data_IF_608172665303
#
_entry.id   IF_608172665303
#
_cell.length_a   1.000
_cell.length_b   1.000
_cell.length_c   1.000
_cell.angle_alpha   90.00
_cell.angle_beta   90.00
_cell.angle_gamma   90.00
#
_symmetry.space_group_name_H-M   'P 1'
#
loop_
_entity.id
_entity.type
_entity.pdbx_description
1 polymer ?
#
# COMPACT_ATOMS: atom_id res chain seq x y z
N UNK A 1 -52.02 -2.45 -13.59
CA UNK A 1 -51.38 -3.93 -13.25
C UNK A 1 -49.75 -2.99 -13.96
N UNK A 2 -48.74 -2.53 -12.84
CA UNK A 2 -47.34 -2.38 -13.35
C UNK A 2 -47.04 -3.90 -13.96
N UNK A 3 -46.14 -3.65 -14.73
CA UNK A 3 -45.67 -5.24 -15.28
C UNK A 3 -44.34 -5.53 -14.48
N UNK A 4 -44.10 -6.52 -14.20
CA UNK A 4 -42.49 -7.00 -13.50
C UNK A 4 -41.07 -6.75 -13.80
N UNK A 5 -40.09 -6.65 -13.50
CA UNK A 5 -39.11 -6.06 -14.20
C UNK A 5 -37.81 -7.15 -15.02
N UNK A 6 -39.03 -8.17 -14.62
CA UNK A 6 -38.35 -9.31 -16.32
C UNK A 6 -38.75 -9.32 -17.22
N UNK A 7 -40.18 -8.52 -17.70
CA UNK A 7 -40.34 -9.03 -18.80
C UNK A 7 -40.10 -6.77 -19.74
N UNK A 8 -39.31 -6.51 -19.27
CA UNK A 8 -38.84 -5.51 -20.02
C UNK A 8 -37.99 -5.84 -20.63
N UNK A 9 -36.59 -6.66 -20.50
CA UNK A 9 -35.64 -7.19 -21.34
C UNK A 9 -35.83 -7.73 -22.60
N UNK A 10 -36.88 -7.26 -23.22
CA UNK A 10 -36.75 -8.41 -24.69
C UNK A 10 -36.95 -7.54 -25.76
N UNK A 11 -36.81 -5.72 -25.58
CA UNK A 11 -37.66 -5.06 -26.64
C UNK A 11 -36.64 -3.46 -27.20
N UNK A 12 -35.13 -4.13 -26.48
CA UNK A 12 -34.13 -3.09 -26.95
C UNK A 12 -33.01 -3.79 -28.13
N UNK A 13 -33.10 -5.15 -28.35
CA UNK A 13 -32.29 -5.61 -29.11
C UNK A 13 -32.61 -5.73 -30.97
N UNK A 14 -32.40 -4.59 -31.75
CA UNK A 14 -32.51 -4.85 -33.09
C UNK A 14 -32.47 -2.95 -33.57
N UNK A 15 -30.96 -2.78 -33.90
CA UNK A 15 -30.94 -1.63 -34.78
C UNK A 15 -29.50 -1.43 -34.49
N UNK A 16 -29.01 -1.79 -35.68
CA UNK A 16 -28.01 -2.32 -36.46
C UNK A 16 -27.54 -1.00 -36.91
N UNK A 17 -26.92 0.07 -37.18
CA UNK A 17 -26.53 1.27 -38.01
C UNK A 17 -24.81 1.02 -38.49
N UNK A 18 -24.80 0.63 -39.89
CA UNK A 18 -23.87 0.86 -40.65
C UNK A 18 -22.68 1.79 -40.63
N UNK A 19 -21.19 1.73 -40.93
CA UNK A 19 -20.72 2.88 -40.41
C UNK A 19 -20.49 4.18 -41.73
N UNK A 20 -20.45 5.75 -41.76
CA UNK A 20 -20.41 6.19 -42.91
C UNK A 20 -18.74 7.17 -42.65
N UNK A 21 -18.32 7.24 -43.72
CA UNK A 21 -16.63 7.63 -44.46
C UNK A 21 -16.84 8.99 -44.85
N UNK A 22 -16.02 10.12 -44.33
CA UNK A 22 -16.41 11.47 -44.69
C UNK A 22 -14.70 11.89 -44.04
N UNK A 23 -14.23 12.49 -45.25
CA UNK A 23 -12.78 13.12 -45.08
C UNK A 23 -12.96 14.56 -45.33
N UNK A 24 -12.37 15.40 -44.33
CA UNK A 24 -11.13 16.53 -45.20
C UNK A 24 -10.69 17.60 -43.92
N UNK A 25 -9.67 18.04 -44.00
CA UNK A 25 -8.73 19.01 -44.17
C UNK A 25 -9.69 20.20 -43.47
N UNK A 26 -8.44 21.01 -42.78
CA UNK A 26 -6.99 21.55 -42.79
C UNK A 26 -6.83 22.26 -41.62
N UNK A 27 -5.37 22.71 -41.57
CA UNK A 27 -5.19 24.06 -41.11
C UNK A 27 -3.68 23.68 -41.20
N UNK A 28 -2.71 24.86 -41.67
CA UNK A 28 -1.41 25.15 -41.49
C UNK A 28 -0.65 26.02 -40.69
N UNK A 29 0.08 25.86 -40.14
CA UNK A 29 1.16 26.57 -40.20
C UNK A 29 3.01 26.36 -39.84
N UNK A 30 3.54 26.43 -40.31
CA UNK A 30 4.98 26.26 -40.84
C UNK A 30 5.87 27.41 -40.57
N UNK A 31 7.00 27.14 -40.38
CA UNK A 31 7.92 27.41 -39.42
C UNK A 31 8.69 28.96 -39.60
N UNK A 32 9.13 29.81 -38.01
CA UNK A 32 10.36 31.04 -38.12
C UNK A 32 11.54 30.48 -37.40
N UNK A 33 12.72 30.93 -38.38
CA UNK A 33 14.45 30.63 -37.61
C UNK A 33 14.73 32.13 -37.22
N UNK A 34 15.90 31.91 -36.59
CA UNK A 34 17.11 33.03 -35.86
C UNK A 34 16.56 34.03 -35.13
N UNK A 35 17.74 34.47 -34.26
CA UNK A 35 19.19 34.34 -33.82
C UNK A 35 19.41 35.30 -33.01
N UNK A 36 19.87 34.92 -31.73
CA UNK A 36 21.05 36.31 -31.15
C UNK A 36 21.36 35.65 -29.52
N UNK A 37 22.36 34.97 -29.03
CA UNK A 37 23.91 36.18 -28.94
C UNK A 37 23.54 37.72 -28.28
N UNK A 38 23.90 37.15 -26.85
CA UNK A 38 24.58 38.36 -26.21
C UNK A 38 25.01 37.11 -24.67
N UNK A 39 26.08 37.08 -24.55
CA UNK A 39 27.27 37.19 -23.51
C UNK A 39 28.56 37.67 -23.27
N UNK A 40 28.70 38.91 -23.15
CA UNK A 40 29.71 39.47 -22.12
C UNK A 40 28.93 40.67 -21.40
N UNK A 41 30.11 40.79 -20.18
CA UNK A 41 31.19 40.72 -19.31
C UNK A 41 30.94 40.62 -18.30
N UNK A 42 32.34 40.80 -17.51
CA UNK A 42 32.54 41.22 -16.39
C UNK A 42 33.53 40.94 -15.35
N UNK A 43 34.61 41.26 -15.43
CA UNK A 43 35.68 41.08 -14.87
C UNK A 43 36.35 40.16 -13.71
N UNK A 44 37.95 40.03 -13.72
CA UNK A 44 39.25 40.44 -13.90
C UNK A 44 40.26 39.86 -13.32
N UNK A 45 41.53 40.31 -13.57
CA UNK A 45 42.81 39.76 -13.13
C UNK A 45 42.79 39.82 -11.11
N UNK A 46 43.73 38.75 -10.66
CA UNK A 46 45.54 39.04 -10.49
C UNK A 46 45.67 39.55 -8.44
N UNK A 47 46.20 38.46 -8.10
CA UNK A 47 47.40 38.35 -6.85
C UNK A 47 47.55 39.43 -6.03
N UNK A 48 47.23 39.19 -4.71
CA UNK A 48 48.70 39.51 -4.22
C UNK A 48 48.61 38.71 -2.33
N UNK A 49 49.56 38.07 -2.41
CA UNK A 49 50.07 37.49 -0.73
C UNK A 49 50.30 38.65 -0.10
N UNK A 50 49.82 38.80 1.48
CA UNK A 50 50.40 39.35 2.38
C UNK A 50 50.04 38.33 3.44
N UNK A 51 51.34 38.10 4.07
CA UNK A 51 52.04 37.68 5.49
C UNK A 51 51.32 38.32 6.93
N UNK A 52 51.09 37.56 7.84
CA UNK A 52 50.82 38.08 9.20
C UNK A 52 51.07 37.28 10.14
N UNK A 53 52.26 36.99 11.20
CA UNK A 53 52.12 36.19 12.10
C UNK A 53 51.20 36.51 13.62
N UNK A 54 51.97 34.91 14.39
CA UNK A 54 50.77 34.83 15.23
C UNK A 54 50.43 35.55 16.89
N UNK A 55 48.78 35.36 17.35
CA UNK A 55 48.92 35.70 18.20
C UNK A 55 47.46 34.46 19.23
N UNK A 56 48.66 33.57 20.01
CA UNK A 56 48.08 33.18 21.27
C UNK A 56 46.14 32.24 21.42
N UNK A 57 46.59 31.59 21.97
CA UNK A 57 45.47 30.44 22.38
C UNK A 57 44.21 30.29 22.57
N UNK A 58 44.21 29.30 21.81
CA UNK A 58 42.80 28.68 22.63
C UNK A 58 43.12 27.17 22.44
N UNK A 59 42.58 26.38 23.22
CA UNK A 59 42.76 25.08 23.59
C UNK A 59 42.56 24.27 22.66
N UNK A 60 42.78 22.93 22.25
CA UNK A 60 42.88 21.96 21.34
C UNK A 60 41.71 20.95 22.97
N UNK A 61 40.32 20.68 22.10
CA UNK A 61 39.91 19.69 22.77
C UNK A 61 40.58 18.55 23.16
N UNK A 62 40.90 17.69 24.06
CA UNK A 62 41.40 16.50 24.00
C UNK A 62 40.46 15.32 23.57
N UNK A 63 41.07 14.50 22.82
CA UNK A 63 40.55 13.25 22.55
C UNK A 63 39.74 12.46 23.62
N UNK A 64 38.73 12.31 23.44
CA UNK A 64 38.34 11.46 24.59
C UNK A 64 38.40 10.06 23.92
N UNK A 65 39.43 9.49 25.44
CA UNK A 65 39.32 7.85 24.54
C UNK A 65 37.91 6.76 25.01
N UNK A 66 37.71 6.76 23.61
CA UNK A 66 36.28 5.55 23.78
C UNK A 66 37.03 4.69 24.54
N UNK A 67 36.58 4.09 25.44
CA UNK A 67 37.21 2.73 26.30
C UNK A 67 36.79 1.54 25.27
N UNK A 68 37.31 1.17 24.64
CA UNK A 68 37.07 0.19 23.81
C UNK A 68 36.81 -1.26 25.01
N UNK A 69 35.44 -1.59 24.62
CA UNK A 69 34.95 -2.71 25.90
C UNK A 69 36.71 -3.77 25.84
N UNK A 70 37.02 -4.65 26.90
CA UNK A 70 37.38 -5.78 26.96
C UNK A 70 37.01 -6.54 26.20
N UNK A 71 37.99 -7.35 25.30
CA UNK A 71 37.31 -8.33 24.80
C UNK A 71 36.56 -9.60 25.29
N UNK A 72 36.76 -9.63 26.99
CA UNK A 72 35.99 -10.39 27.74
C UNK A 72 35.15 -9.95 27.90
N UNK A 73 34.36 -8.31 27.96
CA UNK A 73 33.17 -7.50 28.62
C UNK A 73 32.12 -8.01 26.85
N UNK A 74 32.87 -7.55 25.66
CA UNK A 74 32.20 -7.65 24.35
C UNK A 74 31.43 -9.85 24.15
N UNK A 75 32.69 -10.37 24.58
CA UNK A 75 32.35 -11.90 24.79
C UNK A 75 30.90 -12.31 25.67
N UNK A 76 30.92 -11.32 27.07
CA UNK A 76 29.91 -11.66 27.83
C UNK A 76 28.55 -10.78 27.58
N UNK A 77 28.67 -9.78 27.16
CA UNK A 77 27.21 -9.30 26.09
C UNK A 77 26.48 -9.97 24.76
N UNK A 78 27.70 -10.70 24.02
CA UNK A 78 27.62 -11.56 23.19
C UNK A 78 26.72 -13.15 23.53
N UNK A 79 27.48 -13.56 24.93
CA UNK A 79 26.76 -14.53 25.21
C UNK A 79 24.91 -14.10 25.65
N UNK A 80 25.00 -13.04 26.64
CA UNK A 80 24.23 -12.18 27.31
C UNK A 80 22.98 -12.26 26.10
N UNK A 81 23.21 -11.22 25.19
CA UNK A 81 22.23 -11.37 24.07
C UNK A 81 21.79 -12.69 23.12
N UNK A 82 22.98 -13.82 23.45
CA UNK A 82 22.53 -15.36 22.54
C UNK A 82 21.67 -15.95 23.96
N UNK A 83 21.67 -15.75 24.94
CA UNK A 83 21.14 -16.08 26.15
C UNK A 83 19.43 -15.73 26.13
N UNK A 84 19.15 -13.99 25.99
CA UNK A 84 18.22 -13.57 25.73
C UNK A 84 18.04 -13.24 24.17
N UNK A 85 18.31 -13.62 23.11
CA UNK A 85 17.82 -14.71 21.63
C UNK A 85 17.21 -15.91 22.14
N UNK A 86 18.36 -17.01 23.02
CA UNK A 86 17.58 -17.94 23.10
C UNK A 86 16.49 -18.07 23.96
N UNK A 87 15.91 -17.38 25.18
CA UNK A 87 15.31 -16.96 26.00
C UNK A 87 13.84 -16.37 24.94
N UNK A 88 14.05 -15.67 23.90
CA UNK A 88 12.96 -15.16 23.34
C UNK A 88 12.41 -16.02 22.47
N UNK A 89 13.43 -17.00 21.59
CA UNK A 89 12.66 -18.20 20.89
C UNK A 89 11.93 -19.08 21.28
N UNK A 90 12.31 -19.33 22.72
CA UNK A 90 11.43 -20.28 23.53
C UNK A 90 9.97 -19.88 24.21
N UNK A 91 10.00 -19.04 23.86
CA UNK A 91 8.56 -18.18 24.52
C UNK A 91 7.16 -18.72 23.60
N UNK A 92 6.32 -19.20 24.52
CA UNK A 92 5.32 -20.13 24.13
C UNK A 92 4.67 -19.04 22.96
N UNK A 93 4.91 -17.49 23.23
CA UNK A 93 3.90 -16.89 22.51
C UNK A 93 4.40 -16.40 21.04
N UNK A 94 5.90 -17.11 21.06
CA UNK A 94 6.35 -17.09 19.39
C UNK A 94 6.23 -18.30 18.88
N UNK A 95 5.99 -19.01 19.36
CA UNK A 95 5.63 -20.80 18.94
C UNK A 95 4.29 -20.57 18.54
N UNK A 96 4.00 -19.66 19.09
CA UNK A 96 2.26 -19.58 18.55
C UNK A 96 1.92 -18.84 17.63
N UNK A 97 3.00 -17.45 17.62
CA UNK A 97 2.80 -16.81 16.16
C UNK A 97 3.47 -16.84 15.12
N UNK A 98 4.05 -18.44 15.08
CA UNK A 98 5.17 -19.02 14.06
C UNK A 98 4.48 -20.16 13.29
N UNK A 99 3.33 -20.88 14.45
CA UNK A 99 2.38 -21.54 14.47
C UNK A 99 1.44 -20.96 13.27
N UNK A 100 0.67 -19.85 13.99
CA UNK A 100 -0.41 -19.34 12.86
C UNK A 100 0.40 -18.74 11.76
N UNK A 101 1.27 -17.75 11.74
CA UNK A 101 1.98 -17.53 10.25
C UNK A 101 2.07 -18.86 9.37
N UNK A 102 2.74 -20.16 9.94
CA UNK A 102 2.84 -20.87 9.46
C UNK A 102 1.47 -21.64 8.61
N UNK A 103 0.86 -21.77 9.36
CA UNK A 103 -0.64 -22.33 8.81
C UNK A 103 -1.59 -21.42 7.92
N UNK A 104 -1.66 -20.35 8.34
CA UNK A 104 -2.76 -19.10 8.14
C UNK A 104 -1.96 -18.22 7.13
N UNK A 105 -0.82 -17.92 7.41
CA UNK A 105 -0.12 -16.85 6.77
C UNK A 105 0.62 -16.85 5.54
N UNK A 106 -0.11 -15.30 4.35
CA UNK A 106 0.48 -15.45 3.50
C UNK A 106 0.87 -13.90 3.36
N UNK A 107 1.96 -13.74 2.30
CA UNK A 107 1.89 -11.68 1.80
C UNK A 107 0.75 -11.81 1.12
N UNK A 108 0.22 -10.44 1.38
CA UNK A 108 -0.81 -10.17 1.36
C UNK A 108 -1.05 -10.10 -0.15
N UNK A 109 -2.47 -10.18 -0.89
CA UNK A 109 -2.40 -10.29 -2.29
C UNK A 109 -1.27 -10.83 -3.37
N UNK A 110 -0.40 -11.71 -2.97
CA UNK A 110 0.55 -12.64 -3.84
C UNK A 110 0.03 -13.52 -4.82
N UNK A 111 -1.29 -13.59 -4.19
CA UNK A 111 -1.74 -15.05 -5.22
C UNK A 111 -2.90 -13.74 -6.16
N UNK A 112 -3.10 -13.04 -6.70
CA UNK A 112 -3.99 -11.88 -7.23
C UNK A 112 -3.37 -12.20 -8.84
N UNK A 113 -2.16 -12.29 -8.45
CA UNK A 113 -1.48 -12.46 -10.78
C UNK A 113 -0.66 -11.29 -10.78
N UNK A 114 -0.56 -10.11 -10.04
CA UNK A 114 0.37 -9.14 -10.94
C UNK A 114 1.73 -9.21 -10.89
N UNK A 115 2.59 -8.94 -11.57
CA UNK A 115 3.68 -8.62 -11.87
C UNK A 115 5.07 -8.76 -10.70
N UNK A 116 4.34 -7.98 -9.67
CA UNK A 116 5.27 -7.25 -8.90
C UNK A 116 4.86 -6.99 -7.17
N UNK A 117 4.72 -7.83 -6.83
CA UNK A 117 3.14 -7.42 -5.83
C UNK A 117 4.35 -7.38 -4.34
N UNK A 118 5.24 -7.85 -3.91
CA UNK A 118 6.05 -7.02 -3.31
C UNK A 118 6.90 -5.82 -3.31
N UNK A 119 6.59 -5.17 -4.35
CA UNK A 119 7.08 -4.04 -4.14
C UNK A 119 6.24 -2.57 -4.39
N UNK A 120 5.81 -1.47 -3.79
CA UNK A 120 5.49 -0.42 -3.54
C UNK A 120 4.94 0.16 -5.61
N UNK A 121 5.02 -0.83 -6.35
CA UNK A 121 4.72 0.00 -7.58
C UNK A 121 2.94 0.56 -7.81
N UNK A 122 2.86 1.52 -8.32
CA UNK A 122 1.44 2.22 -8.97
C UNK A 122 0.05 0.92 -9.07
N UNK A 123 0.82 -0.55 -9.68
CA UNK A 123 -0.57 -1.39 -9.89
C UNK A 123 -0.44 -2.12 -8.38
N UNK A 124 0.92 -2.54 -7.83
CA UNK A 124 0.07 -3.19 -6.70
C UNK A 124 -0.38 -2.24 -5.46
N UNK A 125 -0.18 -0.95 -5.47
CA UNK A 125 -1.15 0.18 -4.66
C UNK A 125 -2.74 -0.02 -4.98
N UNK A 126 -2.66 -0.07 -6.28
CA UNK A 126 -3.97 0.16 -7.20
C UNK A 126 -4.83 -1.28 -6.64
N UNK A 127 -3.57 -2.29 -6.80
CA UNK A 127 -4.73 -3.72 -5.95
C UNK A 127 -4.65 -3.46 -4.80
N UNK A 128 -4.09 -2.96 -3.65
CA UNK A 128 -4.59 -2.90 -2.46
C UNK A 128 -6.12 -1.99 -2.19
N UNK A 129 -5.56 -0.97 -2.98
CA UNK A 129 -6.97 0.05 -2.91
C UNK A 129 -8.19 -0.69 -3.21
N UNK A 130 -8.87 -1.16 -4.55
CA UNK A 130 -9.10 -2.23 -4.62
C UNK A 130 -9.35 -3.46 -4.18
N UNK A 131 -8.47 -4.27 -3.38
CA UNK A 131 -9.06 -4.88 -2.12
C UNK A 131 -9.39 -4.53 -1.42
N UNK A 132 -9.07 -2.99 -0.61
CA UNK A 132 -9.97 -2.07 0.18
C UNK A 132 -11.28 -1.76 0.08
N UNK A 133 -11.56 -1.74 -0.96
CA UNK A 133 -12.64 -1.19 -1.62
C UNK A 133 -14.03 -2.08 -1.38
N UNK A 134 -13.29 -3.22 -2.01
CA UNK A 134 -14.53 -4.50 -2.17
C UNK A 134 -14.49 -5.26 -0.51
N UNK A 135 -13.26 -5.15 -0.11
CA UNK A 135 -13.26 -5.98 1.29
C UNK A 135 -14.36 -5.26 2.39
N UNK A 136 -14.23 -4.24 2.72
CA UNK A 136 -15.30 -3.16 3.36
C UNK A 136 -16.56 -3.04 3.25
N UNK A 137 -17.26 -3.62 2.39
CA UNK A 137 -18.81 -3.84 1.67
C UNK A 137 -19.26 -4.98 3.01
N UNK A 138 -20.76 -4.17 3.07
CA UNK A 138 -21.35 -5.75 3.90
C UNK A 138 -21.53 -6.81 3.27
N UNK A 139 -20.89 -7.23 2.88
CA UNK A 139 -20.84 -8.50 1.97
C UNK A 139 -19.80 -9.66 2.53
N UNK A 140 -20.01 -10.82 1.87
CA UNK A 140 -19.16 -12.25 2.50
C UNK A 140 -17.83 -11.72 1.55
N UNK A 141 -16.77 -12.36 2.16
CA UNK A 141 -15.33 -12.30 2.14
C UNK A 141 -14.78 -12.71 0.79
N UNK A 142 -15.53 -14.38 0.59
CA UNK A 142 -15.53 -14.83 -0.70
C UNK A 142 -15.79 -14.00 -2.00
N UNK A 143 -17.15 -13.56 -1.58
CA UNK A 143 -17.40 -12.54 -3.01
C UNK A 143 -16.71 -10.97 -3.12
N UNK A 144 -15.74 -10.72 -1.89
CA UNK A 144 -15.16 -9.61 -2.49
C UNK A 144 -13.92 -9.92 -3.12
N UNK A 145 -13.32 -11.61 -2.37
CA UNK A 145 -12.11 -11.72 -3.34
C UNK A 145 -12.34 -11.78 -4.73
N UNK A 146 -13.84 -12.93 -4.90
CA UNK A 146 -14.49 -13.16 -6.32
C UNK A 146 -14.16 -12.35 -7.47
N UNK A 147 -14.30 -11.26 -7.12
CA UNK A 147 -14.96 -9.43 -7.33
C UNK A 147 -13.31 -9.10 -7.83
N UNK A 148 -12.35 -9.49 -6.33
CA UNK A 148 -11.14 -8.46 -6.89
C UNK A 148 -10.57 -9.18 -7.76
N UNK A 149 -10.49 -10.70 -7.90
CA UNK A 149 -9.77 -11.54 -8.91
C UNK A 149 -10.82 -11.29 -10.04
N UNK A 150 -11.60 -11.03 -10.20
CA UNK A 150 -12.49 -10.74 -11.62
C UNK A 150 -11.62 -9.43 -11.90
N UNK A 151 -11.58 -8.52 -11.55
CA UNK A 151 -10.87 -7.31 -11.54
C UNK A 151 -9.08 -7.02 -12.04
N UNK A 152 -8.80 -7.79 -11.37
CA UNK A 152 -7.46 -8.24 -11.46
C UNK A 152 -6.98 -9.17 -12.95
N UNK A 153 -7.79 -9.87 -13.85
CA UNK A 153 -7.76 -10.91 -14.63
C UNK A 153 -7.92 -9.53 -15.37
N UNK A 154 -9.00 -8.90 -15.71
CA UNK A 154 -9.22 -7.66 -16.88
C UNK A 154 -8.56 -7.00 -16.40
N UNK A 155 -7.37 -6.64 -16.00
CA UNK A 155 -5.91 -5.89 -15.86
C UNK A 155 -6.55 -4.18 -14.95
N UNK A 156 -7.44 -4.12 -14.33
CA UNK A 156 -7.77 -2.96 -13.55
C UNK A 156 -6.86 -2.53 -12.61
N UNK A 157 -5.65 -3.40 -12.60
CA UNK A 157 -5.06 -2.88 -11.61
C UNK A 157 -3.63 -1.96 -12.50
N UNK A 158 -3.85 -2.38 -13.70
CA UNK A 158 -3.33 -0.91 -14.30
C UNK A 158 -4.88 0.63 -14.82
N UNK A 159 -3.82 1.44 -14.14
CA UNK A 159 -4.89 2.73 -14.38
C UNK A 159 -5.35 3.45 -15.86
N UNK A 160 -4.43 2.90 -16.43
CA UNK A 160 -4.68 3.04 -18.06
C UNK A 160 -5.98 2.11 -18.45
N UNK A 161 -6.28 0.97 -18.31
CA UNK A 161 -7.17 0.27 -18.36
C UNK A 161 -8.33 0.45 -17.26
N UNK A 162 -8.55 0.63 -16.21
CA UNK A 162 -9.19 1.33 -15.65
C UNK A 162 -9.65 2.47 -15.58
N UNK A 163 -8.90 3.55 -16.31
CA UNK A 163 -9.57 4.64 -16.73
C UNK A 163 -10.08 4.67 -18.18
N UNK A 164 -10.26 3.56 -19.38
CA UNK A 164 -10.60 3.13 -20.16
C UNK A 164 -11.97 2.54 -19.96
N UNK A 165 -12.11 2.26 -19.14
CA UNK A 165 -13.18 0.85 -18.78
C UNK A 165 -14.65 1.93 -18.89
N UNK A 166 -15.75 1.38 -19.27
CA UNK A 166 -17.14 2.11 -19.09
C UNK A 166 -17.52 1.52 -17.70
N UNK A 167 -18.48 2.84 -17.39
CA UNK A 167 -19.55 1.88 -16.15
C UNK A 167 -19.87 1.02 -16.17
N UNK A 168 -20.46 0.27 -17.69
CA UNK A 168 -21.21 -0.77 -18.14
C UNK A 168 -20.66 -2.07 -17.76
N UNK A 169 -19.61 -2.18 -18.34
CA UNK A 169 -18.40 -2.55 -18.36
C UNK A 169 -17.53 -3.22 -16.95
N UNK A 170 -17.61 -1.98 -15.73
CA UNK A 170 -17.34 -2.80 -14.55
C UNK A 170 -18.27 -3.00 -13.89
N UNK A 171 -19.94 -2.64 -14.20
CA UNK A 171 -21.13 -3.26 -13.58
C UNK A 171 -21.24 -4.88 -14.18
N UNK A 172 -20.76 -4.92 -15.31
CA UNK A 172 -20.96 -6.52 -15.60
C UNK A 172 -20.36 -7.22 -15.01
N UNK A 173 -18.72 -7.35 -14.61
CA UNK A 173 -17.55 -7.60 -14.47
C UNK A 173 -18.09 -8.01 -12.88
N UNK A 174 -18.18 -6.95 -12.14
CA UNK A 174 -18.72 -7.18 -10.60
C UNK A 174 -20.17 -7.95 -10.34
N UNK A 175 -21.54 -7.58 -11.50
CA UNK A 175 -22.55 -8.70 -11.34
C UNK A 175 -21.81 -9.81 -11.55
N UNK A 176 -21.12 -10.47 -12.48
CA UNK A 176 -20.76 -11.99 -12.79
C UNK A 176 -19.76 -12.44 -11.69
N UNK A 177 -19.15 -11.36 -11.39
CA UNK A 177 -18.87 -11.81 -10.00
C UNK A 177 -19.44 -12.24 -8.92
N UNK A 178 -20.40 -11.63 -8.58
CA UNK A 178 -21.29 -12.09 -7.59
C UNK A 178 -21.42 -10.81 -6.65
N UNK A 179 -20.82 -10.03 -7.19
CA UNK A 179 -21.01 -8.51 -6.07
C UNK A 179 -22.23 -7.72 -6.75
N UNK A 180 -23.66 -8.11 -7.22
CA UNK A 180 -24.73 -7.56 -7.97
C UNK A 180 -24.79 -6.52 -6.51
N UNK A 181 -25.07 -6.90 -5.05
CA UNK A 181 -25.71 -5.74 -3.98
C UNK A 181 -24.80 -4.55 -4.11
N UNK A 182 -23.34 -4.50 -4.87
CA UNK A 182 -22.86 -2.91 -4.91
C UNK A 182 -22.14 -2.74 -6.37
N UNK A 183 -22.29 -3.66 -7.28
CA UNK A 183 -22.02 -3.23 -8.60
C UNK A 183 -22.16 -1.79 -8.96
N UNK A 184 -23.18 -1.31 -8.65
CA UNK A 184 -23.49 0.31 -9.31
C UNK A 184 -22.44 0.93 -8.94
N UNK A 185 -22.89 1.15 -7.66
CA UNK A 185 -22.25 2.26 -6.83
C UNK A 185 -21.00 1.56 -6.64
N UNK A 186 -19.97 0.74 -6.17
CA UNK A 186 -18.29 0.10 -6.77
C UNK A 186 -18.11 0.53 -8.45
N UNK A 187 -18.93 -0.21 -9.21
CA UNK A 187 -18.39 0.65 -11.02
C UNK A 187 -18.28 2.49 -10.90
N UNK A 188 -19.12 3.09 -10.09
CA UNK A 188 -19.20 4.72 -9.81
C UNK A 188 -17.99 5.18 -9.15
N UNK A 189 -17.57 4.56 -7.73
CA UNK A 189 -16.15 4.72 -6.90
C UNK A 189 -15.06 4.18 -7.55
N UNK A 190 -14.99 3.16 -8.77
CA UNK A 190 -13.93 3.19 -9.38
C UNK A 190 -13.19 3.94 -10.66
N UNK A 191 -14.66 4.57 -11.44
CA UNK A 191 -14.20 5.33 -12.41
C UNK A 191 -13.41 6.87 -11.50
N UNK A 192 -14.71 7.47 -10.35
CA UNK A 192 -14.08 8.27 -9.27
C UNK A 192 -12.36 8.22 -9.38
N UNK A 193 -11.83 6.64 -8.66
CA UNK A 193 -10.54 6.26 -8.16
C UNK A 193 -9.78 6.88 -8.89
N UNK A 194 -10.42 6.24 -10.48
CA UNK A 194 -9.12 6.53 -11.32
C UNK A 194 -9.01 7.97 -11.77
N UNK A 195 -9.92 8.86 -12.04
CA UNK A 195 -10.11 10.33 -11.43
C UNK A 195 -8.93 10.94 -10.74
N UNK A 196 -8.84 10.35 -9.69
CA UNK A 196 -8.44 11.13 -7.83
C UNK A 196 -7.05 10.59 -8.71
N UNK A 197 -6.70 9.35 -9.08
CA UNK A 197 -5.27 9.19 -9.23
C UNK A 197 -5.04 10.33 -10.10
N UNK A 198 -5.36 10.28 -11.35
CA UNK A 198 -4.94 11.09 -12.91
C UNK A 198 -4.70 12.75 -12.10
N UNK A 199 -5.89 12.79 -11.00
CA UNK A 199 -5.69 14.77 -11.03
C UNK A 199 -4.98 15.23 -10.05
N UNK A 200 -5.17 14.32 -8.81
CA UNK A 200 -4.26 14.62 -7.57
C UNK A 200 -2.75 14.35 -7.38
N UNK A 201 -2.55 12.50 -7.95
CA UNK A 201 -1.43 11.92 -8.11
C UNK A 201 -1.02 11.92 -9.45
N UNK A 202 -0.72 12.43 -10.50
CA UNK A 202 -0.53 12.08 -11.43
C UNK A 202 -0.18 11.15 -12.45
N UNK A 203 -1.18 10.53 -12.33
CA UNK A 203 -1.58 9.16 -13.04
C UNK A 203 -0.59 8.14 -12.26
N UNK A 204 -0.21 8.20 -11.15
CA UNK A 204 0.72 7.32 -10.24
C UNK A 204 0.41 7.22 -9.32
N UNK A 205 -0.78 6.17 -8.97
CA UNK A 205 -1.12 6.12 -7.27
C UNK A 205 -0.02 5.28 -6.25
N UNK A 206 0.39 5.21 -6.95
CA UNK A 206 2.00 5.05 -5.40
C UNK A 206 1.81 6.13 -4.52
N UNK A 207 1.91 7.49 -5.62
CA UNK A 207 2.00 8.97 -4.19
C UNK A 207 1.17 9.12 -3.71
N UNK A 208 0.36 8.19 -3.30
CA UNK A 208 -0.59 8.11 -2.28
C UNK A 208 0.03 7.86 -0.73
N UNK A 209 1.47 7.21 -1.22
CA UNK A 209 1.75 6.53 -0.11
C UNK A 209 2.61 7.96 0.37
N UNK A 210 2.90 7.70 2.07
CA UNK A 210 4.01 9.33 2.22
C UNK A 210 4.95 9.13 2.17
N UNK A 211 6.08 10.38 1.74
CA UNK A 211 7.30 10.64 2.36
C UNK A 211 8.18 9.90 3.10
N UNK A 212 7.22 10.31 4.37
CA UNK A 212 7.24 10.60 5.71
C UNK A 212 7.88 9.38 6.57
N UNK A 213 8.95 9.58 6.90
CA UNK A 213 9.44 8.29 7.81
C UNK A 213 9.19 7.97 9.14
N UNK A 214 8.80 9.03 9.63
CA UNK A 214 7.71 8.41 10.95
C UNK A 214 6.79 7.81 10.73
N UNK A 215 6.46 6.22 11.33
CA UNK A 215 5.50 5.58 11.19
C UNK A 215 4.53 6.18 11.67
N UNK A 216 4.03 6.70 12.97
CA UNK A 216 2.88 7.78 12.93
C UNK A 216 2.34 8.55 12.43
N UNK A 217 2.78 9.22 12.31
CA UNK A 217 3.01 10.84 10.87
C UNK A 217 2.46 10.35 9.68
N UNK A 218 3.53 9.16 9.25
CA UNK A 218 3.10 8.63 7.99
C UNK A 218 1.79 8.22 7.82
N UNK A 219 1.36 6.82 9.16
CA UNK A 219 -0.18 6.10 8.79
C UNK A 219 -0.93 7.45 9.24
N UNK A 220 -1.05 8.74 10.13
CA UNK A 220 -1.98 9.63 9.86
C UNK A 220 -2.14 10.37 8.60
N UNK A 221 -0.85 10.84 7.56
CA UNK A 221 -0.85 11.19 6.50
C UNK A 221 -1.59 10.20 5.55
N UNK A 222 -1.31 9.14 5.22
CA UNK A 222 -1.71 7.52 4.73
C UNK A 222 -3.50 7.98 4.83
N UNK A 223 -3.69 7.72 6.10
CA UNK A 223 -5.25 7.41 6.22
C UNK A 223 -6.59 9.05 5.75
N UNK A 224 -5.50 9.79 5.84
CA UNK A 224 -5.85 11.42 5.22
C UNK A 224 -6.14 11.28 3.90
N UNK A 225 -5.26 10.76 3.20
CA UNK A 225 -4.89 10.76 1.86
C UNK A 225 -6.13 9.04 1.52
N UNK A 226 -6.58 7.96 2.38
CA UNK A 226 -7.36 7.23 1.59
C UNK A 226 -8.63 7.04 2.35
N UNK A 227 -9.25 8.71 2.65
CA UNK A 227 -10.35 8.96 3.23
C UNK A 227 -11.29 9.97 1.68
N UNK A 228 -10.10 10.55 1.29
CA UNK A 228 -10.50 10.73 -0.15
C UNK A 228 -11.08 9.79 -1.84
N UNK A 229 -10.24 8.15 -1.13
CA UNK A 229 -10.97 7.86 -2.43
C UNK A 229 -12.36 7.41 -1.53
N UNK A 230 -13.35 7.72 -2.58
CA UNK A 230 -14.65 7.00 -2.92
C UNK A 230 -14.88 5.81 -2.43
N UNK A 231 -15.96 5.17 -1.36
CA UNK A 231 -15.84 3.87 -1.26
C UNK A 231 -14.74 3.43 -0.09
N UNK A 232 -14.04 4.41 -0.09
CA UNK A 232 -12.97 3.46 1.34
C UNK A 232 -13.37 4.11 2.47
N UNK A 233 -14.30 3.36 4.02
CA UNK A 233 -14.43 3.96 4.99
C UNK A 233 -13.32 3.60 5.74
N UNK A 234 -13.56 3.67 7.40
CA UNK A 234 -12.84 3.36 8.57
C UNK A 234 -11.84 1.88 8.22
N UNK A 235 -13.01 1.03 8.11
CA UNK A 235 -12.67 -0.26 7.80
C UNK A 235 -11.47 -0.27 6.02
N UNK A 236 -12.23 -0.51 5.44
CA UNK A 236 -11.16 -0.05 4.41
C UNK A 236 -9.96 0.35 4.51
N UNK A 237 -9.74 1.87 5.46
CA UNK A 237 -8.47 2.31 5.50
C UNK A 237 -7.53 0.83 6.64
N UNK A 238 -8.52 0.57 7.45
CA UNK A 238 -7.72 -0.32 8.48
C UNK A 238 -7.29 -1.76 7.21
N UNK A 239 -8.01 -2.02 6.08
CA UNK A 239 -7.26 -3.25 5.69
C UNK A 239 -6.69 -3.08 4.61
N UNK A 240 -6.16 -1.77 4.04
CA UNK A 240 -5.55 -1.10 3.13
C UNK A 240 -3.92 -1.13 4.38
N UNK A 241 -4.44 -0.56 5.40
CA UNK A 241 -3.05 -0.54 6.27
C UNK A 241 -2.48 -1.94 6.01
N UNK A 242 -3.48 -2.69 6.91
CA UNK A 242 -2.53 -4.05 7.21
C UNK A 242 -2.45 -4.82 6.28
N UNK A 243 -2.89 -4.52 5.00
CA UNK A 243 -2.02 -5.19 3.69
C UNK A 243 -0.73 -4.73 3.19
N UNK A 244 -0.78 -3.47 2.94
CA UNK A 244 0.15 -2.50 2.47
C UNK A 244 1.58 -2.77 3.28
N UNK A 245 1.22 -2.88 4.60
CA UNK A 245 2.63 -2.60 5.27
C UNK A 245 4.18 -3.22 4.66
N UNK A 246 3.65 -4.85 4.14
CA UNK A 246 4.42 -5.83 3.58
C UNK A 246 5.25 -5.29 2.12
N UNK A 247 4.95 -4.10 1.87
CA UNK A 247 5.26 -3.54 0.73
C UNK A 247 6.14 -2.07 0.75
N UNK A 248 5.15 -1.49 2.14
CA UNK A 248 5.78 0.34 2.34
C UNK A 248 6.27 -0.03 3.91
N UNK A 249 7.49 -0.53 4.05
CA UNK A 249 7.82 -0.69 5.65
C UNK A 249 7.77 0.16 6.74
N UNK A 250 7.97 1.62 6.07
CA UNK A 250 7.79 2.49 6.94
C UNK A 250 6.78 2.19 7.82
N UNK A 251 5.19 1.35 7.27
CA UNK A 251 4.18 1.73 7.83
C UNK A 251 4.39 1.08 8.95
N UNK A 252 5.21 0.24 9.09
CA UNK A 252 4.99 -0.46 9.97
C UNK A 252 5.63 0.19 11.95
N UNK A 253 5.09 -0.35 12.45
CA UNK A 253 3.94 -1.44 13.15
C UNK A 253 2.49 -1.55 12.68
N UNK A 254 1.29 -2.00 12.14
CA UNK A 254 0.17 -1.78 12.30
C UNK A 254 -0.96 -3.23 11.81
N UNK A 255 -1.58 -3.60 12.87
CA UNK A 255 -2.98 -4.18 12.89
C UNK A 255 -4.57 -3.36 13.11
N UNK A 256 -5.23 -3.73 12.06
CA UNK A 256 -6.34 -3.58 12.33
C UNK A 256 -7.40 -3.83 13.02
N UNK A 257 -8.25 -3.15 13.66
CA UNK A 257 -9.35 -2.48 15.36
C UNK A 257 -9.35 -4.52 15.43
N UNK A 258 -10.04 -5.24 14.42
CA UNK A 258 -10.38 -6.32 14.65
C UNK A 258 -9.57 -7.40 14.46
N UNK A 259 -8.18 -7.37 13.90
CA UNK A 259 -7.28 -8.29 13.92
C UNK A 259 -6.63 -7.89 15.29
N UNK A 260 -6.35 -6.92 15.85
CA UNK A 260 -5.86 -7.06 17.23
C UNK A 260 -6.71 -7.12 18.07
N UNK A 261 -8.35 -7.69 18.18
CA UNK A 261 -9.17 -8.21 18.83
C UNK A 261 -9.06 -9.47 18.92
N UNK A 262 -8.79 -10.47 17.78
CA UNK A 262 -8.34 -12.10 17.80
C UNK A 262 -6.96 -12.12 18.29
N UNK A 263 -5.84 -11.35 18.00
CA UNK A 263 -4.32 -11.36 18.65
C UNK A 263 -4.77 -11.28 20.45
N UNK A 264 -5.35 -9.95 21.17
CA UNK A 264 -6.23 -10.51 22.09
C UNK A 264 -6.67 -11.71 22.85
N UNK A 265 -7.72 -12.36 21.66
CA UNK A 265 -8.23 -13.38 22.08
C UNK A 265 -7.30 -14.88 22.26
N UNK A 266 -6.72 -14.77 21.28
CA UNK A 266 -5.48 -15.79 21.66
C UNK A 266 -4.63 -15.80 22.41
N UNK A 267 -4.43 -14.44 23.09
CA UNK A 267 -3.21 -14.13 24.07
C UNK A 267 -2.08 -13.47 23.72
N UNK A 268 -2.22 -13.03 22.26
CA UNK A 268 -1.00 -12.54 22.30
C UNK A 268 -0.63 -11.02 22.42
N UNK A 269 -1.88 -10.65 22.79
CA UNK A 269 -2.00 -9.24 23.73
C UNK A 269 -2.77 -8.32 22.82
N UNK A 270 -2.61 -6.89 23.27
CA UNK A 270 -3.20 -5.70 22.59
C UNK A 270 -2.50 -4.48 22.44
N UNK A 271 -1.18 -4.62 22.59
CA UNK A 271 0.80 -4.11 22.17
C UNK A 271 0.68 -4.33 21.07
N UNK A 272 0.49 -3.42 19.75
CA UNK A 272 1.00 -3.64 18.44
C UNK A 272 2.75 -3.61 18.16
N UNK A 273 3.17 -2.97 19.34
CA UNK A 273 4.77 -2.71 19.16
C UNK A 273 5.27 -3.74 19.83
N UNK A 274 4.72 -4.50 21.04
CA UNK A 274 5.32 -5.68 21.44
C UNK A 274 5.16 -6.47 20.40
N UNK A 275 4.09 -7.11 20.26
CA UNK A 275 3.66 -7.80 19.13
C UNK A 275 4.99 -8.26 17.81
N UNK A 276 4.87 -6.60 17.47
CA UNK A 276 5.87 -6.84 16.38
C UNK A 276 7.40 -7.11 16.64
N UNK A 277 7.47 -6.79 18.16
CA UNK A 277 8.83 -7.18 18.94
C UNK A 277 9.55 -8.39 18.96
N UNK A 278 8.11 -9.29 18.91
CA UNK A 278 8.46 -10.68 18.89
C UNK A 278 8.42 -11.35 17.73
N UNK A 279 8.34 -10.51 16.71
CA UNK A 279 8.61 -10.71 14.92
C UNK A 279 9.98 -9.94 14.53
N UNK A 280 10.80 -9.84 15.98
CA UNK A 280 12.21 -9.19 15.74
C UNK A 280 11.75 -7.88 14.64
N UNK A 281 11.06 -7.05 14.45
CA UNK A 281 10.83 -6.09 14.07
C UNK A 281 10.69 -6.09 12.34
N UNK A 282 10.13 -7.80 12.23
CA UNK A 282 10.20 -7.54 10.70
C UNK A 282 8.70 -7.17 10.11
N UNK A 283 8.95 -6.18 8.86
CA UNK A 283 7.25 -5.87 7.98
C UNK A 283 6.64 -6.83 7.58
N UNK A 284 7.45 -8.12 6.93
CA UNK A 284 6.90 -9.25 6.12
C UNK A 284 5.83 -10.26 6.87
N UNK A 285 7.03 -10.62 8.61
CA UNK A 285 6.06 -11.45 9.37
C UNK A 285 4.63 -10.69 9.64
N UNK A 286 5.00 -9.35 10.01
CA UNK A 286 3.84 -8.26 10.24
C UNK A 286 2.39 -8.98 9.11
N UNK A 287 2.60 -8.13 8.26
CA UNK A 287 1.70 -8.45 7.19
C UNK A 287 1.72 -9.99 6.95
N UNK A 288 1.81 -11.34 7.46
CA UNK A 288 1.76 -12.00 7.30
C UNK A 288 0.84 -12.63 8.49
N UNK A 289 1.03 -11.96 10.19
CA UNK A 289 0.29 -12.36 10.55
C UNK A 289 -0.93 -11.64 10.81
N UNK A 290 -1.28 -10.42 10.08
CA UNK A 290 -2.25 -9.76 9.83
C UNK A 290 -3.03 -10.53 8.65
N UNK A 291 -2.74 -10.99 7.94
CA UNK A 291 -3.30 -12.04 7.00
C UNK A 291 -3.60 -13.34 8.06
N UNK A 292 -2.85 -13.84 8.54
CA UNK A 292 -3.13 -15.15 9.23
C UNK A 292 -4.41 -15.12 10.68
N UNK A 293 -4.36 -13.49 11.42
CA UNK A 293 -5.47 -12.92 12.35
C UNK A 293 -6.97 -12.80 11.26
N UNK A 294 -6.75 -12.40 10.55
CA UNK A 294 -7.93 -11.86 9.51
C UNK A 294 -8.43 -13.06 8.99
N UNK A 295 -7.72 -14.19 8.73
CA UNK A 295 -8.27 -15.68 7.96
C UNK A 295 -9.07 -16.49 9.20
N UNK A 296 -8.36 -16.13 10.56
CA UNK A 296 -8.77 -16.74 11.71
C UNK A 296 -10.06 -16.65 12.21
N UNK A 297 -10.24 -15.86 11.61
CA UNK A 297 -11.67 -14.26 12.07
C UNK A 297 -12.64 -15.07 11.11
N UNK A 298 -12.63 -15.07 9.97
CA UNK A 298 -13.71 -15.08 8.65
C UNK A 298 -13.36 -16.76 8.57
N UNK A 299 -12.80 -17.41 8.77
CA UNK A 299 -12.44 -18.87 8.65
C UNK A 299 -13.39 -19.67 10.01
N UNK A 300 -13.49 -18.89 11.22
CA UNK A 300 -14.05 -19.67 12.72
C UNK A 300 -12.83 -20.25 13.49
N UNK A 301 -11.37 -19.97 12.96
CA UNK A 301 -10.70 -21.22 13.46
C UNK A 301 -9.85 -20.61 14.51
N UNK A 302 -10.43 -19.42 15.41
CA UNK A 302 -10.17 -18.93 16.58
C UNK A 302 -9.46 -20.10 17.65
N UNK A 303 -10.95 -21.03 17.72
CA UNK A 303 -10.76 -21.99 18.94
C UNK A 303 -9.25 -23.08 18.53
N UNK A 304 -8.95 -22.80 17.40
CA UNK A 304 -7.72 -23.43 17.49
C UNK A 304 -6.40 -23.01 18.12
N UNK A 305 -6.34 -21.69 18.58
CA UNK A 305 -5.13 -21.34 19.24
C UNK A 305 -5.67 -20.49 20.61
N UNK A 306 -6.83 -20.84 20.77
CA UNK A 306 -7.42 -20.61 22.25
C UNK A 306 -6.35 -21.95 23.38
N UNK A 307 -5.28 -21.11 23.92
CA UNK A 307 -4.35 -22.15 24.67
C UNK A 307 -4.17 -21.13 26.26
#
# INVERSE_FOLDING_TARGET
MPLTRAQSRTLVRRRELKPTSGVSESDQATPRKRKAQEEEELYGKGRKQKHWMPTKSTSIPQSGIVRRKSAKEEAKALDAEMIKHRARTNSPMIQKIDKLIAEYGDLPLTDIGIPSPNKPTPETILSHILNALLSSAHISHHLARSALLSLMKQSYYDLNTLKASTWKERVGLLDEAGYARYDFSTATELGKLATLVKNKYGSDVSRILPLETDAELGRKLLKERLKEVKGIGPLGIEIFMSTVQGVWPSLCPFLGSRDLQVAEQIGLGKDVNAIYELLDGNPEQMAKLSVALTKLRLEKHIEEFLE
#
